data_IF_578779899058
#
_entry.id   IF_578779899058
#
_cell.length_a   1.000
_cell.length_b   1.000
_cell.length_c   1.000
_cell.angle_alpha   90.00
_cell.angle_beta   90.00
_cell.angle_gamma   90.00
#
_symmetry.space_group_name_H-M   'P 1'
#
loop_
_entity.id
_entity.type
_entity.pdbx_description
1 polymer ?
#
# COMPACT_ATOMS: atom_id res chain seq x y z
N UNK A 1 19.22 4.40 17.80
CA UNK A 1 18.77 6.14 17.60
C UNK A 1 17.48 6.64 18.42
N UNK A 2 17.35 7.32 19.73
CA UNK A 2 16.71 7.37 21.03
C UNK A 2 15.41 8.52 20.78
N UNK A 3 14.81 8.89 19.68
CA UNK A 3 13.73 9.76 19.66
C UNK A 3 12.44 9.32 20.04
N UNK A 4 11.71 10.02 21.45
CA UNK A 4 10.15 9.59 21.94
C UNK A 4 9.14 9.48 20.28
N UNK A 5 9.45 10.73 19.71
CA UNK A 5 8.25 10.89 19.07
C UNK A 5 8.79 11.43 17.38
N UNK A 6 7.54 11.17 16.51
CA UNK A 6 8.18 12.06 15.00
C UNK A 6 8.70 13.47 15.16
N UNK A 7 8.09 14.51 16.19
CA UNK A 7 8.24 15.75 16.14
C UNK A 7 9.66 15.95 16.62
N UNK A 8 10.54 14.90 17.42
CA UNK A 8 11.76 15.01 18.40
C UNK A 8 12.30 14.89 17.13
N UNK A 9 12.20 13.89 16.23
CA UNK A 9 13.00 13.19 15.35
C UNK A 9 12.51 14.50 13.74
N UNK A 10 12.37 14.59 13.95
CA UNK A 10 11.96 15.95 12.62
C UNK A 10 12.80 16.89 12.65
N UNK A 11 12.94 17.32 14.43
CA UNK A 11 13.26 18.58 14.52
C UNK A 11 14.62 18.49 14.84
N UNK A 12 15.12 17.60 14.91
CA UNK A 12 16.63 16.62 15.24
C UNK A 12 17.15 17.22 13.78
N UNK A 13 16.80 16.73 12.85
CA UNK A 13 17.01 16.36 11.25
C UNK A 13 17.06 18.36 10.66
N UNK A 14 15.85 18.85 11.22
CA UNK A 14 15.94 19.88 10.75
C UNK A 14 17.19 21.05 11.59
N UNK A 15 18.00 20.79 13.16
CA UNK A 15 18.45 21.07 13.91
C UNK A 15 19.69 21.21 13.22
N UNK A 16 20.32 19.89 12.55
CA UNK A 16 21.20 19.40 12.16
C UNK A 16 21.53 19.31 10.55
N UNK A 17 20.62 20.53 9.83
CA UNK A 17 20.68 20.56 8.75
C UNK A 17 20.78 18.99 7.83
N UNK A 18 19.96 18.54 7.95
CA UNK A 18 20.47 16.78 7.41
C UNK A 18 19.42 16.74 6.28
N UNK A 19 19.57 16.24 5.26
CA UNK A 19 19.02 16.06 4.01
C UNK A 19 17.79 15.58 4.48
N UNK A 20 16.35 16.27 4.33
CA UNK A 20 15.55 15.73 4.26
C UNK A 20 14.45 15.01 3.06
N UNK A 21 15.32 14.89 1.53
CA UNK A 21 15.18 13.99 1.11
C UNK A 21 15.92 12.16 1.51
N UNK A 22 17.11 12.93 1.90
CA UNK A 22 17.28 11.14 2.69
C UNK A 22 16.68 10.25 3.01
N UNK A 23 16.36 9.34 2.88
CA UNK A 23 15.51 8.91 3.38
C UNK A 23 16.16 7.86 4.54
N UNK A 24 17.43 8.56 4.87
CA UNK A 24 18.25 8.26 5.93
C UNK A 24 18.42 9.21 7.05
N UNK A 25 17.93 10.10 6.82
CA UNK A 25 17.62 11.24 8.09
C UNK A 25 16.77 10.75 9.19
N UNK A 26 17.45 11.49 10.33
CA UNK A 26 16.57 11.16 11.16
C UNK A 26 14.79 10.95 11.96
N UNK A 27 14.48 11.70 10.72
CA UNK A 27 12.78 12.09 10.78
C UNK A 27 12.33 10.62 10.48
N UNK A 28 12.89 10.42 8.72
CA UNK A 28 12.20 9.57 8.20
C UNK A 28 12.90 7.78 8.70
N UNK A 29 14.10 8.18 9.02
CA UNK A 29 14.55 6.89 10.13
C UNK A 29 13.14 6.79 11.13
N UNK A 30 13.24 7.71 11.81
CA UNK A 30 12.42 7.13 12.63
C UNK A 30 11.02 6.64 12.52
N UNK A 31 10.17 7.26 11.24
CA UNK A 31 9.00 6.98 10.63
C UNK A 31 8.94 5.47 10.07
N UNK A 32 10.00 5.30 9.60
CA UNK A 32 10.56 4.00 9.20
C UNK A 32 10.42 2.82 10.39
N UNK A 33 11.21 2.66 11.36
CA UNK A 33 10.99 2.04 12.49
C UNK A 33 9.67 1.78 13.28
N UNK A 34 8.45 2.79 12.93
CA UNK A 34 6.91 2.79 13.48
C UNK A 34 6.53 2.01 12.88
N UNK A 35 7.06 1.70 11.17
CA UNK A 35 6.29 1.01 10.22
C UNK A 35 6.99 -0.74 10.08
N UNK A 36 8.17 -0.64 10.79
CA UNK A 36 8.83 -1.59 11.11
C UNK A 36 8.11 -2.48 12.53
N UNK A 37 8.00 -1.84 13.35
CA UNK A 37 7.00 -2.59 14.59
C UNK A 37 5.68 -2.90 13.87
N UNK A 38 4.55 -2.47 13.11
CA UNK A 38 3.46 -2.61 12.07
C UNK A 38 3.28 -3.36 11.79
N UNK A 39 4.62 -4.24 11.04
CA UNK A 39 4.73 -5.28 10.68
C UNK A 39 5.29 -6.53 11.27
N UNK A 40 6.01 -6.20 12.56
CA UNK A 40 6.24 -7.07 13.28
C UNK A 40 4.88 -7.79 13.75
N UNK A 41 4.42 -6.60 14.35
CA UNK A 41 2.08 -6.67 14.88
C UNK A 41 2.01 -7.84 13.99
N UNK A 42 1.52 -7.41 12.43
CA UNK A 42 0.93 -8.22 11.22
C UNK A 42 1.56 -9.66 11.74
N UNK A 43 2.75 -9.82 11.23
CA UNK A 43 3.71 -10.93 11.17
C UNK A 43 3.53 -11.87 12.49
N UNK A 44 3.14 -11.67 13.77
CA UNK A 44 2.93 -12.21 14.92
C UNK A 44 1.31 -12.30 14.77
N UNK A 45 0.43 -11.73 14.30
CA UNK A 45 -0.73 -12.19 14.03
C UNK A 45 -0.61 -13.04 12.81
N UNK A 46 0.04 -14.03 12.51
CA UNK A 46 -0.19 -14.36 11.23
C UNK A 46 0.06 -13.71 9.56
N UNK A 47 -0.09 -12.72 9.53
CA UNK A 47 0.82 -12.07 8.10
C UNK A 47 2.35 -12.27 8.25
N UNK A 48 2.49 -13.55 7.12
CA UNK A 48 3.46 -13.94 7.15
C UNK A 48 4.31 -12.85 5.83
N UNK A 49 3.35 -12.33 4.91
CA UNK A 49 3.88 -11.44 4.10
C UNK A 49 4.93 -10.02 4.73
N UNK A 50 4.24 -9.76 6.24
CA UNK A 50 4.61 -8.75 6.63
C UNK A 50 6.57 -8.54 6.33
N UNK A 51 7.10 -9.61 6.76
CA UNK A 51 8.42 -9.77 7.13
C UNK A 51 9.29 -9.20 5.95
N UNK A 52 9.06 -9.83 4.64
CA UNK A 52 9.66 -9.00 3.63
C UNK A 52 9.25 -7.39 3.79
N UNK A 53 8.67 -6.99 3.99
CA UNK A 53 8.43 -5.34 3.82
C UNK A 53 8.96 -4.95 5.13
N UNK A 54 8.65 -5.01 6.29
CA UNK A 54 9.74 -4.81 7.77
C UNK A 54 11.02 -4.89 7.02
N UNK A 55 11.61 -5.85 6.48
CA UNK A 55 12.98 -5.96 5.94
C UNK A 55 13.37 -4.88 4.65
N UNK A 56 12.65 -4.87 4.00
CA UNK A 56 12.96 -3.65 3.08
C UNK A 56 12.53 -2.14 3.18
N UNK A 57 12.22 -1.89 4.31
CA UNK A 57 12.02 -0.81 5.39
C UNK A 57 13.11 -0.45 6.00
N UNK A 58 13.99 -1.55 6.40
CA UNK A 58 15.35 -1.57 7.27
C UNK A 58 16.33 -1.11 6.33
N UNK A 59 16.32 -1.51 5.26
CA UNK A 59 17.27 -2.19 4.34
C UNK A 59 17.57 -0.46 3.38
N UNK A 60 15.78 0.51 2.99
CA UNK A 60 15.82 1.22 2.14
C UNK A 60 15.69 2.80 3.45
N UNK A 61 15.86 2.45 4.48
CA UNK A 61 16.07 3.50 5.18
C UNK A 61 17.53 3.49 5.99
N UNK A 62 18.40 2.29 5.92
CA UNK A 62 19.52 2.30 6.57
C UNK A 62 19.47 2.09 8.28
N UNK A 63 18.56 1.53 8.74
CA UNK A 63 18.31 1.27 10.24
C UNK A 63 18.59 -0.15 10.20
N UNK A 64 19.06 -0.71 11.70
CA UNK A 64 19.95 -1.82 11.83
C UNK A 64 17.90 -2.55 12.35
N UNK A 65 18.40 -3.73 11.55
CA UNK A 65 17.28 -4.77 12.05
C UNK A 65 17.21 -4.89 12.91
N UNK A 66 15.92 -4.79 14.06
CA UNK A 66 15.22 -5.58 15.11
C UNK A 66 15.57 -7.04 15.32
N UNK A 67 16.26 -7.32 16.49
CA UNK A 67 16.74 -8.96 16.56
C UNK A 67 15.66 -9.84 16.26
N UNK A 68 13.96 -9.73 16.87
CA UNK A 68 13.12 -10.25 15.67
C UNK A 68 13.24 -10.76 14.22
N UNK A 69 13.73 -9.44 13.79
CA UNK A 69 13.31 -9.63 12.52
C UNK A 69 14.81 -10.54 11.60
N UNK A 70 15.77 -9.90 12.09
CA UNK A 70 17.38 -10.32 12.12
C UNK A 70 17.26 -11.82 12.12
N UNK A 71 16.26 -12.90 13.22
CA UNK A 71 16.17 -13.92 13.69
C UNK A 71 15.25 -14.46 13.24
N UNK A 72 14.48 -13.89 12.39
CA UNK A 72 13.38 -14.73 11.43
C UNK A 72 14.23 -14.47 9.58
N UNK A 73 14.61 -14.28 9.31
CA UNK A 73 15.51 -13.77 8.16
C UNK A 73 16.72 -14.45 8.19
N UNK A 74 17.49 -14.52 8.88
CA UNK A 74 18.49 -15.91 9.25
C UNK A 74 18.31 -16.92 9.71
N UNK A 75 17.12 -17.25 9.76
CA UNK A 75 16.54 -18.91 10.21
C UNK A 75 16.05 -19.26 8.75
N UNK A 76 15.17 -18.33 8.30
CA UNK A 76 14.75 -18.80 6.91
C UNK A 76 15.61 -18.79 5.68
N UNK A 77 16.63 -18.19 5.98
CA UNK A 77 17.69 -18.43 5.08
C UNK A 77 18.46 -19.50 5.20
N UNK A 78 18.98 -20.06 6.97
CA UNK A 78 19.35 -21.15 7.30
C UNK A 78 18.80 -22.50 6.52
N UNK A 79 17.67 -22.31 6.66
CA UNK A 79 16.50 -23.47 6.46
C UNK A 79 16.59 -23.49 4.83
N UNK A 80 16.31 -22.20 3.78
CA UNK A 80 16.88 -22.67 2.09
C UNK A 80 17.89 -22.82 2.29
N UNK A 81 19.29 -22.55 2.79
CA UNK A 81 20.18 -22.90 2.49
C UNK A 81 20.62 -24.52 2.68
N UNK A 82 19.67 -24.97 3.25
CA UNK A 82 20.08 -26.49 4.26
C UNK A 82 19.05 -27.23 3.69
N UNK A 83 18.16 -26.65 2.30
CA UNK A 83 17.61 -27.21 1.68
C UNK A 83 15.79 -27.86 2.19
N UNK A 84 16.06 -27.47 3.25
CA UNK A 84 15.11 -28.13 4.10
C UNK A 84 13.28 -26.78 3.49
N UNK A 85 14.00 -26.19 3.24
CA UNK A 85 12.28 -25.61 1.92
C UNK A 85 12.91 -25.27 0.65
N UNK A 86 12.30 -25.70 -0.07
CA UNK A 86 12.09 -25.57 -1.79
C UNK A 86 12.05 -24.22 -2.31
N UNK A 87 11.75 -22.53 -1.65
CA UNK A 87 11.81 -21.71 -1.91
C UNK A 87 11.99 -20.69 -0.81
N UNK A 88 12.56 -19.46 -1.21
CA UNK A 88 12.80 -18.34 -0.48
C UNK A 88 11.24 -18.07 -0.07
N UNK A 89 10.23 -18.08 -0.47
CA UNK A 89 9.30 -17.61 -0.27
C UNK A 89 8.50 -18.77 0.88
N UNK A 90 8.69 -20.56 0.95
CA UNK A 90 8.62 -21.22 1.38
C UNK A 90 9.52 -20.83 3.12
N UNK A 91 10.70 -20.96 2.67
CA UNK A 91 11.83 -20.63 3.86
C UNK A 91 11.28 -19.44 4.48
N UNK A 92 10.86 -18.03 4.33
CA UNK A 92 10.05 -16.79 4.99
C UNK A 92 8.71 -17.24 5.42
N UNK A 93 8.07 -18.35 5.01
CA UNK A 93 6.65 -18.53 5.23
C UNK A 93 5.54 -17.60 4.57
N UNK A 94 6.17 -17.08 3.70
CA UNK A 94 5.36 -15.89 2.74
C UNK A 94 4.34 -16.66 1.92
N UNK A 95 3.22 -17.32 2.19
CA UNK A 95 1.98 -17.42 1.44
C UNK A 95 1.86 -16.60 0.21
N UNK A 96 2.18 -17.06 -0.66
CA UNK A 96 1.56 -16.35 -1.62
C UNK A 96 0.91 -16.87 -3.04
N UNK A 97 -0.77 -17.81 -2.06
CA UNK A 97 -1.13 -18.77 -2.43
C UNK A 97 -2.10 -18.10 -3.54
N UNK A 98 -2.20 -18.84 -4.77
CA UNK A 98 -3.01 -18.66 -6.01
C UNK A 98 -3.16 -17.59 -6.54
N UNK A 99 -2.26 -16.49 -6.46
CA UNK A 99 -2.37 -15.17 -7.23
C UNK A 99 -1.21 -15.21 -8.11
N UNK A 100 -1.64 -14.76 -9.73
CA UNK A 100 -0.80 -14.53 -10.63
C UNK A 100 -0.60 -13.24 -10.61
N UNK A 101 1.43 -13.61 -10.58
CA UNK A 101 1.85 -12.25 -10.17
C UNK A 101 1.61 -11.40 -11.11
N UNK A 102 1.70 -11.94 -12.06
CA UNK A 102 1.19 -10.41 -13.38
C UNK A 102 -0.32 -9.93 -12.72
N UNK A 103 -0.94 -10.49 -12.41
CA UNK A 103 -2.83 -9.86 -11.71
C UNK A 103 -2.52 -8.96 -10.83
N UNK A 104 -1.48 -9.82 -9.76
CA UNK A 104 -1.53 -8.57 -8.52
C UNK A 104 -0.80 -7.57 -8.52
N UNK A 105 0.78 -7.69 -9.61
CA UNK A 105 1.14 -6.49 -10.15
C UNK A 105 0.36 -5.41 -11.00
N UNK A 106 -0.76 -6.17 -11.81
CA UNK A 106 -1.69 -5.13 -12.25
C UNK A 106 -2.52 -4.29 -10.98
N UNK A 107 -3.00 -4.82 -10.37
CA UNK A 107 -3.64 -4.79 -9.31
C UNK A 107 -3.25 -3.67 -8.58
N UNK A 108 -1.89 -3.97 -8.31
CA UNK A 108 -0.95 -2.60 -7.31
C UNK A 108 -1.08 -1.70 -7.96
N UNK A 109 -0.63 -1.76 -9.77
CA UNK A 109 -0.01 -0.45 -10.30
C UNK A 109 -1.69 0.43 -10.44
N UNK A 110 -3.00 -0.18 -10.84
CA UNK A 110 -3.92 0.56 -11.40
C UNK A 110 -5.15 0.27 -10.33
N UNK A 111 -5.16 -0.27 -9.37
CA UNK A 111 -6.13 -0.49 -8.47
C UNK A 111 -7.00 0.97 -7.37
N UNK A 112 -6.16 1.59 -7.37
CA UNK A 112 -5.89 3.30 -6.75
C UNK A 112 -7.14 3.88 -7.82
N UNK A 113 -6.25 4.00 -8.97
CA UNK A 113 -6.44 4.47 -10.35
C UNK A 113 -8.43 3.76 -10.37
N UNK A 114 -8.38 3.06 -10.58
CA UNK A 114 -10.00 2.51 -10.55
C UNK A 114 -10.83 3.02 -9.38
N UNK A 115 -10.45 3.11 -8.45
CA UNK A 115 -11.17 3.82 -7.31
C UNK A 115 -11.49 4.77 -7.09
N UNK A 116 -10.55 5.82 -7.63
CA UNK A 116 -10.29 7.29 -7.58
C UNK A 116 -11.40 7.79 -8.89
N UNK A 117 -11.46 6.79 -10.13
CA UNK A 117 -12.41 7.30 -11.15
C UNK A 117 -13.88 6.94 -10.85
N UNK A 118 -14.36 5.61 -10.25
CA UNK A 118 -15.88 5.43 -9.47
C UNK A 118 -15.77 6.53 -8.50
N UNK A 119 -14.89 6.92 -7.84
CA UNK A 119 -15.46 8.41 -6.73
C UNK A 119 -15.43 9.24 -7.52
N UNK A 120 -15.11 9.58 -8.34
CA UNK A 120 -15.08 10.94 -9.38
C UNK A 120 -16.79 11.04 -9.89
N UNK A 121 -17.28 9.66 -10.58
CA UNK A 121 -17.97 9.33 -10.85
C UNK A 121 -19.68 9.65 -10.03
N UNK A 122 -18.90 8.71 -8.81
CA UNK A 122 -20.42 9.00 -7.66
C UNK A 122 -20.33 10.20 -7.20
N UNK A 123 -19.35 10.96 -7.29
CA UNK A 123 -19.48 12.73 -7.01
C UNK A 123 -20.32 13.24 -8.02
N UNK A 124 -20.50 13.25 -9.09
CA UNK A 124 -21.55 13.50 -10.54
C UNK A 124 -22.55 12.83 -9.92
N UNK A 125 -22.92 12.11 -9.27
CA UNK A 125 -24.28 11.39 -9.02
C UNK A 125 -24.61 9.90 -9.88
N UNK A 126 -23.47 9.67 -10.69
CA UNK A 126 -23.51 8.18 -11.64
C UNK A 126 -23.49 7.24 -10.77
N UNK A 127 -24.58 6.28 -11.02
CA UNK A 127 -24.77 5.00 -10.04
C UNK A 127 -23.71 4.01 -10.09
N UNK A 128 -23.50 2.95 -9.13
CA UNK A 128 -22.52 2.30 -9.59
C UNK A 128 -23.24 0.88 -9.83
N UNK A 129 -23.24 0.72 -11.06
CA UNK A 129 -23.53 -0.53 -12.14
C UNK A 129 -22.27 -0.79 -12.86
N UNK A 130 -22.81 -2.35 -13.66
CA UNK A 130 -21.73 -2.71 -14.47
C UNK A 130 -21.06 -1.46 -15.55
N UNK A 131 -22.44 -0.99 -15.88
CA UNK A 131 -21.32 -0.22 -17.55
C UNK A 131 -20.86 0.89 -16.75
N UNK A 132 -21.08 1.79 -16.01
CA UNK A 132 -19.55 2.35 -15.24
C UNK A 132 -18.33 1.56 -15.27
N UNK A 133 -18.20 0.31 -14.72
CA UNK A 133 -16.76 -0.13 -14.40
C UNK A 133 -16.35 -0.77 -15.94
N UNK A 134 -17.16 -1.28 -17.19
CA UNK A 134 -16.96 -1.04 -18.18
C UNK A 134 -16.09 0.13 -19.50
N UNK A 135 -17.31 1.63 -18.81
CA UNK A 135 -16.69 2.57 -19.56
C UNK A 135 -15.10 2.84 -18.60
N UNK A 136 -15.00 2.37 -17.17
CA UNK A 136 -13.53 2.61 -16.33
C UNK A 136 -12.85 2.24 -17.58
N UNK A 137 -13.18 0.77 -17.75
CA UNK A 137 -12.16 0.17 -18.30
C UNK A 137 -11.73 0.32 -19.44
N UNK A 138 -12.29 0.83 -20.40
CA UNK A 138 -12.25 1.57 -21.92
C UNK A 138 -11.30 2.89 -21.67
N UNK A 139 -11.33 3.70 -20.51
CA UNK A 139 -10.77 4.60 -20.11
C UNK A 139 -9.48 4.38 -19.99
N UNK A 140 -9.33 3.36 -18.92
CA UNK A 140 -8.00 2.72 -18.26
C UNK A 140 -6.77 1.75 -19.67
N UNK A 141 -7.58 1.37 -20.88
CA UNK A 141 -7.17 0.54 -21.69
C UNK A 141 -6.15 1.31 -22.81
N UNK A 142 -5.04 1.07 -22.52
CA UNK A 142 -3.74 1.63 -22.97
C UNK A 142 -3.27 1.22 -24.46
N UNK A 143 -2.88 1.01 -25.50
CA UNK A 143 -1.80 0.30 -25.98
C UNK A 143 -0.47 0.00 -25.74
N UNK A 144 -0.54 -1.33 -25.65
CA UNK A 144 0.65 -2.10 -24.99
C UNK A 144 0.20 -2.95 -23.67
N UNK A 145 -0.85 -2.78 -22.99
CA UNK A 145 -1.35 -3.63 -21.58
C UNK A 145 -1.40 -5.01 -21.91
N UNK A 146 -1.46 -5.67 -23.24
CA UNK A 146 -1.11 -7.09 -23.25
C UNK A 146 -2.50 -8.12 -23.14
N UNK A 147 -2.81 -7.26 -22.06
CA UNK A 147 -4.56 -8.34 -22.47
C UNK A 147 -5.68 -7.39 -21.83
N UNK A 148 -6.67 -7.60 -22.72
CA UNK A 148 -7.88 -6.07 -22.31
C UNK A 148 -8.32 -6.01 -21.20
N UNK A 149 -8.20 -4.93 -20.46
CA UNK A 149 -9.10 -4.61 -18.97
C UNK A 149 -10.14 -4.37 -19.40
N UNK A 150 -10.99 -5.20 -18.70
CA UNK A 150 -12.50 -5.55 -18.58
C UNK A 150 -13.42 -5.16 -17.58
N UNK A 151 -14.58 -4.40 -17.97
CA UNK A 151 -15.36 -3.95 -16.41
C UNK A 151 -15.18 -4.76 -15.65
N UNK A 152 -15.09 -6.37 -15.43
CA UNK A 152 -15.48 -7.24 -14.47
C UNK A 152 -14.21 -7.07 -13.74
N UNK A 153 -12.94 -7.05 -14.15
CA UNK A 153 -11.62 -6.76 -14.02
C UNK A 153 -11.77 -5.59 -12.56
N UNK A 154 -11.95 -4.66 -13.39
CA UNK A 154 -12.41 -3.11 -12.45
C UNK A 154 -12.86 -3.24 -11.46
N UNK A 155 -14.34 -3.52 -11.61
CA UNK A 155 -15.23 -3.96 -10.40
C UNK A 155 -14.99 -4.77 -9.29
N UNK A 156 -14.01 -6.09 -9.51
CA UNK A 156 -13.11 -6.76 -8.64
C UNK A 156 -12.33 -6.00 -8.20
N UNK A 157 -11.59 -5.13 -8.80
CA UNK A 157 -10.19 -4.17 -7.99
C UNK A 157 -10.69 -3.02 -7.13
N UNK A 158 -11.82 -2.61 -7.68
CA UNK A 158 -12.54 -1.24 -6.65
C UNK A 158 -13.12 -2.01 -5.62
N UNK A 159 -13.80 -3.22 -5.83
CA UNK A 159 -13.82 -3.72 -4.35
C UNK A 159 -13.16 -4.48 -3.19
N UNK A 160 -12.07 -5.03 -4.04
CA UNK A 160 -10.78 -5.46 -3.39
C UNK A 160 -10.49 -4.51 -2.81
N UNK A 161 -10.45 -3.05 -2.95
CA UNK A 161 -9.27 -2.02 -2.66
C UNK A 161 -10.29 -1.63 -1.29
N UNK A 162 -11.63 -1.00 -1.46
CA UNK A 162 -12.63 -1.30 -0.45
C UNK A 162 -12.12 -1.51 0.69
N UNK A 163 -11.71 -3.38 -0.04
CA UNK A 163 -11.83 -4.16 1.44
C UNK A 163 -10.95 -4.11 1.85
N UNK A 164 -9.04 -4.11 1.01
CA UNK A 164 -7.78 -3.97 1.49
C UNK A 164 -8.12 -2.89 2.29
N UNK A 165 -7.92 -1.43 2.25
CA UNK A 165 -7.88 0.06 2.97
C UNK A 165 -9.17 -0.14 3.82
N UNK A 166 -10.09 -1.11 4.13
CA UNK A 166 -11.58 -0.53 5.34
C UNK A 166 -12.46 0.51 5.04
N UNK A 167 -12.59 0.76 3.71
CA UNK A 167 -13.38 1.80 3.92
C UNK A 167 -14.74 1.41 3.81
N UNK A 168 -15.61 2.19 5.12
CA UNK A 168 -17.22 1.88 4.63
C UNK A 168 -17.81 2.59 4.03
N UNK A 169 -18.64 2.06 3.69
CA UNK A 169 -19.82 2.73 2.72
C UNK A 169 -20.35 4.14 3.22
N UNK A 170 -20.45 4.14 4.69
CA UNK A 170 -20.51 5.77 5.41
C UNK A 170 -19.60 6.70 5.40
N UNK A 171 -18.36 6.47 5.14
CA UNK A 171 -17.27 6.95 5.02
C UNK A 171 -16.87 7.53 3.46
N UNK A 172 -17.53 7.00 2.71
CA UNK A 172 -17.19 6.44 0.92
C UNK A 172 -18.48 7.74 0.54
N UNK A 173 -19.88 7.76 1.54
CA UNK A 173 -20.58 8.86 1.28
C UNK A 173 -20.58 10.41 2.06
N UNK A 174 -19.86 10.10 3.34
CA UNK A 174 -19.26 11.17 3.83
C UNK A 174 -17.98 12.19 2.83
N UNK A 175 -17.11 11.48 2.48
CA UNK A 175 -16.20 11.84 1.23
C UNK A 175 -16.49 12.42 0.13
N UNK A 176 -17.93 11.75 -0.22
CA UNK A 176 -19.06 12.23 -1.80
C UNK A 176 -19.41 13.51 -1.31
N UNK A 177 -20.01 13.44 0.14
CA UNK A 177 -20.52 15.21 0.19
C UNK A 177 -19.54 15.74 0.51
N UNK A 178 -18.21 15.44 1.29
CA UNK A 178 -17.54 16.59 1.57
C UNK A 178 -16.98 16.95 0.38
N UNK A 179 -16.42 16.25 -1.31
CA UNK A 179 -16.29 16.84 -2.00
C UNK A 179 -17.27 17.88 -2.98
N UNK A 180 -18.50 17.26 -3.11
CA UNK A 180 -19.49 18.03 -3.43
C UNK A 180 -19.93 19.68 -2.78
N UNK A 181 -19.25 19.66 -1.28
CA UNK A 181 -19.08 20.92 -0.63
C UNK A 181 -18.20 21.71 -1.17
N UNK A 182 -16.95 21.48 -1.43
CA UNK A 182 -15.86 22.05 -1.97
C UNK A 182 -16.37 22.36 -3.39
N UNK A 183 -16.70 21.72 -4.06
CA UNK A 183 -17.11 22.28 -5.65
C UNK A 183 -18.19 23.14 -5.91
N UNK A 184 -19.41 23.07 -5.29
CA UNK A 184 -20.34 23.69 -4.86
C UNK A 184 -19.91 25.06 -4.80
N UNK A 185 -19.16 25.29 -3.40
CA UNK A 185 -18.98 26.65 -3.09
C UNK A 185 -18.39 27.55 -4.32
N UNK A 186 -17.21 26.63 -4.87
CA UNK A 186 -16.95 27.61 -6.29
C UNK A 186 -17.53 28.40 -7.68
N UNK A 187 -19.13 28.20 -7.22
CA UNK A 187 -19.75 28.52 -8.47
C UNK A 187 -20.52 29.95 -7.96
N UNK A 188 -20.13 30.01 -6.88
CA UNK A 188 -21.04 31.03 -6.28
C UNK A 188 -20.36 32.57 -6.13
N UNK A 189 -19.31 32.74 -7.07
CA UNK A 189 -18.79 34.25 -7.25
C UNK A 189 -18.51 34.66 -9.15
N UNK A 190 -19.55 35.19 -9.43
CA UNK A 190 -19.58 35.67 -10.53
C UNK A 190 -21.54 36.28 -10.89
#
# INVERSE_FOLDING_TARGET
MKFKTAAEAWAYSHQNNEDLLDLRCSGRQFEAMQIVEEHREKHESGDKTALPYALAACARHGLVMPDWLADAVYNGIVRWHDFEARTLDDALEVGRKNKRASDEMRYRRHGKAVFDRVLKRRIKGQGVDSGMFDDIAKEMDFPGNGAGFSGGTAKNWYYRFIKENKISVDDLEGHIQAQKQIRGGSDQGN
#
